data_IF_181836015828
#
_entry.id   IF_181836015828
#
_cell.length_a   1.000
_cell.length_b   1.000
_cell.length_c   1.000
_cell.angle_alpha   90.00
_cell.angle_beta   90.00
_cell.angle_gamma   90.00
#
_symmetry.space_group_name_H-M   'P 1'
#
loop_
_entity.id
_entity.type
_entity.pdbx_description
1 polymer ?
#
# COMPACT_ATOMS: atom_id res chain seq x y z
N UNK A 1 42.11 -6.78 -10.68
CA UNK A 1 42.16 -6.22 -10.36
C UNK A 1 40.54 -6.22 -9.44
N UNK A 2 40.97 -6.54 -7.50
CA UNK A 2 39.57 -6.91 -7.10
C UNK A 2 39.67 -5.87 -6.57
N UNK A 3 38.49 -5.45 -6.92
CA UNK A 3 37.66 -4.65 -5.84
C UNK A 3 37.07 -5.11 -4.42
N UNK A 4 37.72 -4.73 -3.28
CA UNK A 4 37.26 -4.85 -2.14
C UNK A 4 36.26 -4.01 -1.78
N UNK A 5 34.67 -4.59 -1.96
CA UNK A 5 33.74 -3.46 -1.47
C UNK A 5 33.72 -3.67 -0.27
N UNK A 6 33.65 -2.91 0.63
CA UNK A 6 33.27 -2.94 1.80
C UNK A 6 32.14 -1.85 1.71
N UNK A 7 30.26 -2.79 1.64
CA UNK A 7 29.23 -2.33 1.84
C UNK A 7 28.70 -2.04 3.46
N UNK A 8 29.10 -0.63 3.67
CA UNK A 8 28.34 -0.33 5.03
C UNK A 8 27.05 0.29 4.76
N UNK A 9 26.22 -0.68 4.74
CA UNK A 9 24.47 -0.10 4.70
C UNK A 9 23.98 0.47 6.10
N UNK A 10 24.57 1.83 5.59
CA UNK A 10 23.34 2.58 6.94
C UNK A 10 22.55 4.01 6.49
N UNK A 11 21.76 3.46 6.49
CA UNK A 11 20.37 4.07 6.00
C UNK A 11 20.04 4.40 4.78
N UNK A 12 19.67 3.74 3.58
CA UNK A 12 19.53 3.78 2.10
C UNK A 12 20.29 4.84 1.48
N UNK A 13 21.37 5.24 2.05
CA UNK A 13 23.07 5.44 1.39
C UNK A 13 23.65 4.50 0.92
N UNK A 14 24.81 4.72 0.19
CA UNK A 14 25.65 3.43 -0.68
C UNK A 14 26.97 4.35 -0.78
N UNK A 15 27.43 4.50 0.04
CA UNK A 15 28.71 5.28 0.26
C UNK A 15 30.20 4.60 -0.72
N UNK A 16 30.24 5.03 -1.78
CA UNK A 16 31.77 4.34 -2.38
C UNK A 16 32.87 4.97 -2.75
N UNK A 17 34.21 4.44 -1.81
CA UNK A 17 35.44 5.52 -1.88
C UNK A 17 35.96 4.88 -3.04
N UNK A 18 36.96 5.68 -3.48
CA UNK A 18 38.63 4.81 -3.53
C UNK A 18 39.78 5.93 -3.17
N UNK A 19 40.55 5.19 -3.15
CA UNK A 19 41.48 5.36 -2.16
C UNK A 19 41.96 6.52 -1.00
N UNK A 20 40.03 6.21 -0.34
CA UNK A 20 40.11 6.87 0.66
C UNK A 20 39.28 7.99 0.55
N UNK A 21 38.83 8.42 -0.82
CA UNK A 21 38.26 9.79 -0.92
C UNK A 21 37.28 9.18 -1.58
N UNK A 22 35.33 9.85 -1.38
CA UNK A 22 34.33 9.79 -1.96
C UNK A 22 34.68 9.37 -3.71
N UNK A 23 34.17 8.90 -4.21
CA UNK A 23 33.93 8.88 -5.73
C UNK A 23 32.70 9.89 -6.08
N UNK A 24 32.73 10.74 -7.18
CA UNK A 24 32.00 11.62 -7.54
C UNK A 24 30.31 10.63 -7.73
N UNK A 25 29.74 11.16 -7.10
CA UNK A 25 27.90 11.16 -6.57
C UNK A 25 27.80 10.37 -5.80
N UNK A 26 29.03 10.27 -4.97
CA UNK A 26 29.12 9.32 -3.56
C UNK A 26 28.53 10.38 -2.62
N UNK A 27 27.64 10.56 -1.57
CA UNK A 27 26.37 8.88 -1.17
C UNK A 27 25.35 8.58 -2.34
N UNK A 28 25.33 7.63 -2.65
CA UNK A 28 24.06 7.47 -3.36
C UNK A 28 22.81 6.90 -2.84
N UNK A 29 21.85 7.60 -2.79
CA UNK A 29 20.09 7.43 -2.38
C UNK A 29 19.68 6.05 -3.49
N UNK A 30 19.79 4.98 -2.57
CA UNK A 30 19.27 3.51 -3.10
C UNK A 30 17.66 3.65 -2.08
N UNK A 31 16.80 3.24 -2.62
CA UNK A 31 15.52 3.53 -1.88
C UNK A 31 15.15 2.30 -2.75
N UNK A 32 14.64 0.97 -1.84
CA UNK A 32 14.57 -0.37 -2.03
C UNK A 32 12.97 -0.17 -1.81
N UNK A 33 12.02 -0.85 -2.64
CA UNK A 33 10.81 -1.29 -2.24
C UNK A 33 10.24 -2.53 -2.66
N UNK A 34 9.73 -3.21 -2.11
CA UNK A 34 8.70 -4.80 -2.39
C UNK A 34 7.44 -4.14 -2.11
N UNK A 35 6.59 -4.09 -3.31
CA UNK A 35 4.95 -4.58 -3.42
C UNK A 35 4.35 -5.70 -2.39
N UNK A 36 5.21 -6.37 -2.77
CA UNK A 36 4.46 -7.86 -2.38
C UNK A 36 4.78 -8.28 -0.95
N UNK A 37 5.93 -7.29 -0.30
CA UNK A 37 5.40 -7.08 1.33
C UNK A 37 4.67 -6.58 1.47
N UNK A 38 3.36 -5.93 1.06
CA UNK A 38 2.64 -5.28 1.03
C UNK A 38 1.32 -6.51 2.02
N UNK A 39 0.19 -6.14 3.12
CA UNK A 39 -0.28 -6.82 2.89
C UNK A 39 -1.75 -6.00 2.82
N UNK A 40 -2.94 -7.26 2.43
CA UNK A 40 -4.22 -6.46 2.52
C UNK A 40 -5.18 -6.86 3.30
N UNK A 41 -6.20 -6.63 4.28
CA UNK A 41 -7.14 -7.37 4.93
C UNK A 41 -8.28 -7.06 4.09
N UNK A 42 -9.08 -8.54 4.48
CA UNK A 42 -10.33 -9.01 3.61
C UNK A 42 -11.44 -7.82 4.40
N UNK A 43 -12.19 -7.53 3.72
CA UNK A 43 -13.74 -6.79 4.27
C UNK A 43 -14.97 -7.65 4.28
N UNK A 44 -15.08 -8.05 5.32
CA UNK A 44 -16.32 -9.42 5.49
C UNK A 44 -17.67 -8.58 5.85
N UNK A 45 -18.59 -8.52 5.28
CA UNK A 45 -20.03 -8.31 5.37
C UNK A 45 -20.32 -7.00 5.77
N UNK A 46 -19.93 -6.68 4.40
CA UNK A 46 -20.23 -5.48 4.38
C UNK A 46 -21.52 -4.72 3.46
N UNK A 47 -22.15 -3.93 3.87
CA UNK A 47 -23.49 -3.35 3.85
C UNK A 47 -24.06 -2.48 3.47
N UNK A 48 -25.06 -1.96 2.50
CA UNK A 48 -25.67 -0.74 2.29
C UNK A 48 -25.86 -0.06 3.36
N UNK A 49 -24.87 1.49 3.56
CA UNK A 49 -25.13 2.34 4.18
C UNK A 49 -24.73 2.15 5.76
N UNK A 50 -23.81 0.74 6.04
CA UNK A 50 -23.00 0.55 6.89
C UNK A 50 -21.70 1.24 6.75
N UNK A 51 -20.82 2.02 7.22
CA UNK A 51 -19.11 1.87 7.33
C UNK A 51 -18.65 0.71 6.79
N UNK A 52 -17.66 0.16 6.21
CA UNK A 52 -16.88 -1.26 5.96
C UNK A 52 -15.70 -0.35 6.28
N UNK A 53 -14.69 -1.11 6.42
CA UNK A 53 -12.89 -0.91 6.89
C UNK A 53 -12.13 -2.01 6.43
N UNK A 54 -11.32 -1.83 5.69
CA UNK A 54 -10.12 -2.91 5.69
C UNK A 54 -8.64 -2.28 5.92
N UNK A 55 -7.71 -2.84 6.26
CA UNK A 55 -6.04 -2.19 6.66
C UNK A 55 -5.29 -2.55 5.58
N UNK A 56 -4.27 -1.75 5.48
CA UNK A 56 -3.14 -2.13 4.60
C UNK A 56 -2.05 -1.78 5.54
N UNK A 57 -0.75 -2.91 5.48
CA UNK A 57 -0.08 -3.04 6.48
C UNK A 57 1.30 -2.87 5.17
N UNK A 58 2.53 -1.85 5.10
CA UNK A 58 3.23 -1.73 4.56
C UNK A 58 4.00 -1.60 4.77
N UNK A 59 4.76 -2.07 6.16
CA UNK A 59 5.78 -1.59 7.11
C UNK A 59 6.96 -2.31 6.50
N UNK A 60 7.29 -3.12 5.74
CA UNK A 60 7.89 -4.11 5.29
C UNK A 60 8.54 -3.64 3.38
N UNK A 61 7.07 -2.97 2.95
CA UNK A 61 7.10 -2.42 1.83
C UNK A 61 8.44 -1.64 1.10
N UNK A 62 9.18 -0.89 1.74
CA UNK A 62 9.85 0.21 1.88
C UNK A 62 9.53 0.84 1.67
N UNK A 63 10.36 2.27 1.46
CA UNK A 63 10.11 3.72 0.88
C UNK A 63 9.25 3.62 -0.28
N UNK A 64 7.72 4.51 -0.56
CA UNK A 64 7.27 4.58 -1.63
C UNK A 64 5.50 5.27 -1.24
N UNK A 65 5.11 5.54 -2.29
CA UNK A 65 3.56 6.20 -2.06
C UNK A 65 3.00 4.59 -2.27
N UNK A 66 2.07 4.82 -2.11
CA UNK A 66 -0.06 4.02 -1.68
C UNK A 66 -0.96 4.91 -2.60
N UNK A 67 -1.44 4.05 -3.53
CA UNK A 67 -2.53 4.45 -3.92
C UNK A 67 -4.03 3.50 -4.00
N UNK A 68 -4.83 4.15 -2.92
CA UNK A 68 -6.32 3.46 -3.13
C UNK A 68 -7.46 3.65 -3.60
N UNK A 69 -8.09 2.96 -3.97
CA UNK A 69 -8.84 3.68 -5.15
C UNK A 69 -10.58 2.37 -4.61
N UNK A 70 -11.52 2.68 -4.39
CA UNK A 70 -12.12 2.20 -3.98
C UNK A 70 -13.56 2.22 -5.26
N UNK A 71 -14.29 0.96 -5.84
CA UNK A 71 -14.77 1.25 -7.02
C UNK A 71 -16.03 0.68 -7.13
N UNK A 72 -17.18 0.73 -7.40
CA UNK A 72 -18.59 0.56 -8.07
C UNK A 72 -18.96 0.32 -9.73
N UNK A 73 -18.85 -0.49 -10.66
CA UNK A 73 -19.22 -0.47 -11.96
C UNK A 73 -18.51 0.83 -12.26
N UNK A 74 -17.56 1.17 -12.02
CA UNK A 74 -16.40 1.86 -13.20
C UNK A 74 -16.70 2.48 -12.56
N UNK A 75 -17.37 3.82 -11.46
CA UNK A 75 -17.47 4.52 -10.65
C UNK A 75 -16.76 4.30 -9.34
N UNK A 76 -15.97 5.90 -8.71
CA UNK A 76 -15.13 5.78 -7.36
C UNK A 76 -16.26 6.15 -6.49
N UNK A 77 -15.85 5.52 -5.67
CA UNK A 77 -16.62 5.87 -4.23
C UNK A 77 -15.54 6.18 -3.17
N UNK A 78 -16.28 7.36 -2.52
CA UNK A 78 -15.47 7.84 -1.54
C UNK A 78 -15.11 7.10 -0.24
N UNK A 79 -13.52 7.08 -0.20
CA UNK A 79 -12.79 6.69 0.82
C UNK A 79 -12.49 7.18 1.97
N UNK A 80 -12.07 7.48 3.19
CA UNK A 80 -11.23 7.63 4.12
C UNK A 80 -10.31 6.82 4.49
N UNK A 81 -9.22 7.85 4.54
CA UNK A 81 -7.69 7.01 4.86
C UNK A 81 -7.19 7.64 5.95
N UNK A 82 -7.20 6.73 7.25
CA UNK A 82 -6.60 6.95 8.45
C UNK A 82 -5.10 6.22 8.63
N UNK A 83 -3.42 7.10 8.61
CA UNK A 83 -2.41 6.43 8.83
C UNK A 83 -2.69 6.36 10.62
N UNK A 84 -2.22 5.16 10.98
CA UNK A 84 -2.17 4.32 12.08
C UNK A 84 -0.63 4.41 12.19
N UNK A 85 -0.06 4.75 12.24
CA UNK A 85 1.85 4.85 11.81
C UNK A 85 2.50 3.44 11.67
N UNK A 86 3.44 3.42 11.68
CA UNK A 86 4.65 2.33 11.11
C UNK A 86 4.42 2.09 9.25
N UNK A 87 3.53 3.32 8.88
CA UNK A 87 3.03 2.34 7.40
C UNK A 87 1.98 1.21 7.17
N UNK A 88 1.27 1.80 8.62
CA UNK A 88 -0.24 1.02 8.54
C UNK A 88 -1.49 2.37 8.24
N UNK A 89 -2.55 1.62 7.76
CA UNK A 89 -3.50 2.74 6.92
C UNK A 89 -4.80 1.79 7.26
N UNK A 90 -5.59 2.78 8.11
CA UNK A 90 -6.77 1.97 8.01
C UNK A 90 -7.93 3.12 7.10
N UNK A 91 -8.61 2.23 6.13
CA UNK A 91 -9.41 3.30 5.04
C UNK A 91 -11.09 2.34 5.61
N UNK A 92 -11.91 3.07 5.46
CA UNK A 92 -13.16 3.32 5.73
C UNK A 92 -14.16 3.91 3.82
N UNK A 93 -15.15 3.22 4.12
CA UNK A 93 -16.29 3.75 2.89
C UNK A 93 -17.53 3.04 3.64
N UNK A 94 -18.69 3.94 3.20
CA UNK A 94 -19.89 3.57 3.69
C UNK A 94 -20.42 3.06 1.97
N UNK A 95 -20.87 1.93 1.16
CA UNK A 95 -21.30 1.60 0.09
C UNK A 95 -23.00 2.10 0.05
N UNK A 96 -23.17 2.43 -0.85
CA UNK A 96 -24.67 3.15 -1.25
C UNK A 96 -25.41 2.12 -2.01
N UNK A 97 -24.64 1.05 -2.72
CA UNK A 97 -25.61 0.41 -3.81
C UNK A 97 -24.97 -1.56 -3.05
N UNK A 98 -25.92 -2.24 -3.43
CA UNK A 98 -26.25 -3.78 -2.92
C UNK A 98 -25.09 -4.70 -4.01
N UNK A 99 -23.86 -3.91 -4.52
CA UNK A 99 -23.11 -4.61 -5.53
C UNK A 99 -21.87 -4.79 -5.20
N UNK A 100 -20.88 -5.74 -6.05
CA UNK A 100 -19.65 -5.90 -5.81
C UNK A 100 -18.67 -4.64 -6.30
N UNK A 101 -18.04 -4.00 -5.04
CA UNK A 101 -17.08 -3.24 -4.86
C UNK A 101 -15.82 -3.74 -5.28
N UNK A 102 -14.67 -2.70 -5.94
CA UNK A 102 -13.27 -3.45 -5.93
C UNK A 102 -12.88 -2.75 -5.22
N UNK A 103 -11.51 -2.66 -4.71
CA UNK A 103 -10.63 -2.39 -4.13
C UNK A 103 -9.87 -2.48 -4.42
N UNK A 104 -8.82 -1.36 -5.10
CA UNK A 104 -7.94 -1.17 -5.81
C UNK A 104 -6.91 -0.48 -4.90
N UNK A 105 -5.71 -1.54 -4.80
CA UNK A 105 -4.96 -1.00 -3.88
C UNK A 105 -3.48 -0.92 -4.25
N UNK A 106 -2.35 -0.51 -4.99
CA UNK A 106 -1.25 -0.22 -5.55
C UNK A 106 -0.12 0.43 -4.61
N UNK A 107 1.30 -0.08 -4.40
CA UNK A 107 2.20 0.45 -4.36
C UNK A 107 3.45 1.11 -5.39
N UNK A 108 3.72 2.48 -5.45
CA UNK A 108 4.60 2.74 -6.34
C UNK A 108 4.33 2.15 -7.67
N UNK A 109 2.86 1.83 -8.37
CA UNK A 109 2.06 1.86 -9.31
C UNK A 109 2.09 0.43 -9.58
N UNK A 110 2.31 -0.85 -8.51
CA UNK A 110 2.47 -1.88 -8.73
C UNK A 110 1.48 -2.49 -7.92
N UNK A 111 0.48 -3.46 -8.15
CA UNK A 111 -0.83 -3.81 -7.76
C UNK A 111 -0.02 -4.68 -6.53
N UNK A 112 -0.55 -4.71 -4.60
CA UNK A 112 -0.10 -5.49 -3.93
C UNK A 112 -0.66 -6.61 -3.86
N UNK A 113 -0.53 -7.95 -3.18
CA UNK A 113 -0.78 -9.13 -3.20
C UNK A 113 -2.29 -8.72 -2.24
N UNK A 114 -3.25 -9.32 -3.26
CA UNK A 114 -4.97 -9.01 -3.07
C UNK A 114 -5.60 -8.30 -3.77
N UNK A 115 -5.04 -7.27 -4.32
CA UNK A 115 -5.38 -6.13 -5.30
C UNK A 115 -5.57 -6.40 -6.44
N UNK A 116 -6.32 -6.47 -7.46
CA UNK A 116 -8.06 -5.96 -6.70
C UNK A 116 -8.52 -6.15 -5.96
N UNK A 117 -8.95 -6.16 -4.67
CA UNK A 117 -10.11 -7.28 -4.22
C UNK A 117 -11.37 -6.88 -4.35
N UNK A 118 -12.42 -7.81 -4.18
CA UNK A 118 -13.68 -7.83 -4.38
C UNK A 118 -14.21 -7.46 -3.39
N UNK A 119 -15.58 -7.00 -2.96
CA UNK A 119 -16.15 -6.90 -2.11
C UNK A 119 -17.49 -6.79 -2.05
N UNK A 120 -17.80 -8.11 -2.12
CA UNK A 120 -19.79 -7.86 -2.19
C UNK A 120 -20.11 -7.19 -1.30
N UNK A 121 -21.43 -6.47 -1.55
CA UNK A 121 -22.23 -5.33 -0.58
C UNK A 121 -23.61 -6.45 -0.32
N UNK A 122 -24.01 -6.71 1.08
CA UNK A 122 -25.57 -6.93 0.83
C UNK A 122 -26.38 -5.86 1.01
N UNK A 123 -27.66 -5.91 0.77
CA UNK A 123 -28.62 -4.90 0.57
C UNK A 123 -28.64 -4.80 1.85
N UNK A 124 -30.09 -3.23 2.25
CA UNK A 124 -30.08 -3.19 3.67
C UNK A 124 -31.42 -4.02 4.19
N UNK A 125 -31.17 -4.91 5.51
CA UNK A 125 -32.11 -5.21 5.85
C UNK A 125 -33.50 -4.99 5.64
N UNK A 126 -34.75 -5.17 5.02
CA UNK A 126 -35.66 -4.78 5.57
C UNK A 126 -36.21 -4.95 6.76
N UNK A 127 -36.47 -3.88 7.69
CA UNK A 127 -37.05 -3.64 8.71
C UNK A 127 -38.02 -4.62 8.88
N UNK A 128 -38.79 -5.21 9.78
CA UNK A 128 -39.96 -5.56 9.52
C UNK A 128 -41.14 -4.70 10.33
#
# INVERSE_FOLDING_TARGET
>A
MYLLFICFTVNTQVEIEYDGEPITGSPFISKAFDATCARLTRVDDAQVGRPCTFTIDAARAGAGNMEIIVSVENRNVPNFVQAEGQARFKVSFTPQEAKEHIISVRFNGQPIPGSPMSCPVAAKPSQP
#
